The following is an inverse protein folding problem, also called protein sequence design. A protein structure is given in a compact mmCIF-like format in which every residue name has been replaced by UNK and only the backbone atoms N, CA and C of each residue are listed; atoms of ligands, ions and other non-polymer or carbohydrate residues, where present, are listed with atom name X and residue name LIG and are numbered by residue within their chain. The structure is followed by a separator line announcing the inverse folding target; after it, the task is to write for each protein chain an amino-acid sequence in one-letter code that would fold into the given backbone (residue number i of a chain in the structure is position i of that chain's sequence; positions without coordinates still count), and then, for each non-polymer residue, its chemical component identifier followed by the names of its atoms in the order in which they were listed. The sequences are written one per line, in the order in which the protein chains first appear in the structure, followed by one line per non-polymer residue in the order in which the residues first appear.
data_IF_938770275798
#
_entry.id   IF_938770275798
#
_cell.length_a   1.000
_cell.length_b   1.000
_cell.length_c   1.000
_cell.angle_alpha   90.00
_cell.angle_beta   90.00
_cell.angle_gamma   90.00
#
_symmetry.space_group_name_H-M   'P 1'
#
loop_
_entity.id
_entity.type
_entity.pdbx_description
1 polymer ?
#
# COMPACT_ATOMS: atom_id res chain seq x y z
N UNK A 1 -19.21 -2.33 -15.95
CA UNK A 1 -18.40 -2.02 -15.24
C UNK A 1 -18.89 -2.03 -13.64
N UNK A 2 -17.81 -2.43 -12.98
CA UNK A 2 -17.99 -2.55 -11.37
C UNK A 2 -17.40 -1.38 -10.75
N UNK A 3 -19.00 -0.68 -10.28
CA UNK A 3 -18.25 0.71 -8.50
C UNK A 3 -18.07 -0.02 -7.66
N UNK A 4 -17.79 -0.25 -6.97
CA UNK A 4 -17.48 -0.63 -5.52
C UNK A 4 -18.20 0.62 -4.70
N UNK A 5 -18.99 0.29 -3.48
CA UNK A 5 -19.58 0.74 -2.22
C UNK A 5 -18.05 1.53 -1.71
N UNK A 6 -18.65 2.06 -0.18
CA UNK A 6 -17.85 3.17 0.33
C UNK A 6 -17.00 1.65 1.05
N UNK A 7 -17.96 0.75 1.80
CA UNK A 7 -17.31 0.22 2.98
C UNK A 7 -16.65 -1.43 1.82
N UNK A 8 -17.14 -1.31 0.78
CA UNK A 8 -16.32 -2.26 0.14
C UNK A 8 -14.84 -1.78 -0.24
N UNK A 9 -14.94 -0.31 -0.99
CA UNK A 9 -13.62 0.27 -0.86
C UNK A 9 -12.75 0.18 0.54
N UNK A 10 -12.91 0.39 1.66
CA UNK A 10 -12.29 0.24 2.97
C UNK A 10 -12.35 -1.29 3.20
N UNK A 11 -12.87 -2.19 2.70
CA UNK A 11 -12.67 -3.55 2.97
C UNK A 11 -11.04 -4.00 2.10
N UNK A 12 -11.42 -3.71 0.86
CA UNK A 12 -10.24 -3.69 -0.60
C UNK A 12 -9.41 -3.04 0.10
N UNK A 13 -9.08 -1.98 1.03
CA UNK A 13 -7.77 -1.55 1.41
C UNK A 13 -7.03 -2.36 2.52
N UNK A 14 -8.06 -2.36 3.56
CA UNK A 14 -7.95 -2.87 4.82
C UNK A 14 -7.71 -4.12 4.94
N UNK A 15 -8.46 -5.28 4.64
CA UNK A 15 -8.62 -6.65 4.68
C UNK A 15 -8.37 -7.23 3.63
N UNK A 16 -9.00 -6.81 2.35
CA UNK A 16 -7.38 -7.54 0.68
C UNK A 16 -6.23 -7.06 0.97
N UNK A 17 -6.06 -5.88 1.40
CA UNK A 17 -4.44 -5.70 0.65
C UNK A 17 -3.56 -5.22 1.93
N UNK A 18 -3.78 -4.52 3.03
CA UNK A 18 -2.78 -4.22 4.48
C UNK A 18 -2.66 -5.80 5.26
N UNK A 19 -3.84 -6.36 5.13
CA UNK A 19 -3.88 -7.86 6.03
C UNK A 19 -3.21 -8.79 5.43
N UNK A 20 -3.12 -8.74 3.68
CA UNK A 20 -2.19 -9.64 3.27
C UNK A 20 -0.53 -9.43 3.35
N UNK A 21 -0.46 -8.10 3.09
CA UNK A 21 0.94 -7.13 2.91
C UNK A 21 1.75 -7.81 4.11
N UNK A 22 0.94 -6.96 5.58
CA UNK A 22 1.15 -8.15 6.77
C UNK A 22 1.43 -9.29 7.39
N UNK A 23 1.11 -10.05 6.49
CA UNK A 23 0.87 -11.67 6.48
C UNK A 23 1.98 -12.17 5.40
N UNK A 24 2.53 -11.60 4.11
CA UNK A 24 3.52 -11.75 3.36
C UNK A 24 2.46 -12.48 2.04
N UNK A 25 1.15 -12.25 1.98
CA UNK A 25 0.57 -13.48 0.66
C UNK A 25 0.19 -13.07 -0.07
N UNK A 26 1.81 -12.45 -1.30
CA UNK A 26 2.19 -12.16 -2.26
C UNK A 26 0.87 -12.58 -3.13
N UNK A 27 0.42 -13.56 -3.34
CA UNK A 27 -0.81 -14.03 -4.90
C UNK A 27 -2.34 -13.32 -4.24
N UNK A 28 -2.52 -12.95 -3.26
CA UNK A 28 -3.40 -12.69 -2.50
C UNK A 28 -3.67 -10.61 -2.29
N UNK A 29 -2.02 -10.54 -2.47
CA UNK A 29 -2.15 -8.48 -2.41
C UNK A 29 -2.33 -8.48 -4.21
N UNK A 30 -1.45 -9.14 -4.49
CA UNK A 30 -1.36 -8.84 -6.07
C UNK A 30 -3.02 -9.17 -7.11
N UNK A 31 -3.53 -10.04 -6.64
CA UNK A 31 -5.14 -10.15 -6.87
C UNK A 31 -5.93 -8.71 -6.71
N UNK A 32 -5.48 -8.09 -5.96
CA UNK A 32 -6.09 -6.77 -5.63
C UNK A 32 -5.86 -5.61 -6.49
N UNK A 33 -4.94 -6.06 -7.62
CA UNK A 33 -4.60 -5.21 -8.89
C UNK A 33 -4.64 -5.25 -9.83
N UNK A 34 -5.59 -4.34 -10.94
CA UNK A 34 -5.53 -4.42 -12.22
C UNK A 34 -3.96 -5.20 -12.40
N UNK A 35 -4.42 -5.81 -13.79
CA UNK A 35 -3.48 -6.45 -14.78
C UNK A 35 -2.36 -5.00 -15.30
N UNK A 36 -2.72 -4.08 -15.11
CA UNK A 36 -2.15 -2.87 -15.86
C UNK A 36 -1.92 -2.12 -15.16
N UNK A 37 -1.94 -2.15 -13.96
CA UNK A 37 -1.94 -1.08 -12.64
C UNK A 37 -0.45 -0.58 -12.22
N UNK A 38 -0.40 0.77 -11.86
CA UNK A 38 0.74 0.81 -11.50
C UNK A 38 0.79 1.78 -10.35
N UNK A 39 2.08 1.17 -9.87
CA UNK A 39 2.01 1.68 -7.84
C UNK A 39 3.38 2.67 -8.09
N UNK A 40 3.19 3.87 -7.45
CA UNK A 40 4.09 4.53 -7.73
C UNK A 40 4.43 5.26 -6.09
N UNK A 41 6.07 4.94 -5.57
CA UNK A 41 6.56 5.54 -4.68
C UNK A 41 6.64 6.88 -4.65
N UNK A 42 5.39 7.64 -4.54
CA UNK A 42 5.96 9.22 -4.62
C UNK A 42 6.63 9.66 -3.94
N UNK A 43 6.94 9.45 -3.02
CA UNK A 43 8.07 10.23 -1.82
C UNK A 43 9.24 10.14 -2.84
N UNK A 44 9.36 8.63 -3.13
CA UNK A 44 10.75 8.86 -3.68
C UNK A 44 10.66 8.45 -5.65
N UNK A 45 9.60 9.04 -6.04
CA UNK A 45 9.38 9.49 -7.66
C UNK A 45 9.59 8.16 -7.96
N UNK A 46 9.06 6.90 -8.04
CA UNK A 46 9.64 5.87 -8.11
C UNK A 46 8.21 5.04 -8.72
N UNK A 47 8.07 4.61 -9.74
CA UNK A 47 6.91 3.64 -10.45
C UNK A 47 7.14 2.31 -10.69
N UNK A 48 5.92 1.67 -10.96
CA UNK A 48 6.29 0.05 -10.39
C UNK A 48 5.12 -0.30 -11.70
N UNK A 49 5.62 -0.75 -12.81
CA UNK A 49 4.22 -0.97 -13.76
C UNK A 49 3.75 -2.54 -14.08
N UNK A 50 2.40 -2.91 -13.84
CA UNK A 50 2.35 -3.63 -14.16
C UNK A 50 2.15 -5.00 -13.16
N UNK A 51 0.80 -5.62 -12.97
CA UNK A 51 1.00 -6.75 -11.89
C UNK A 51 1.20 -7.48 -11.60
N UNK A 52 2.05 -8.44 -12.67
CA UNK A 52 2.79 -9.83 -13.14
C UNK A 52 4.16 -9.54 -12.92
N UNK A 53 4.56 -7.90 -13.39
CA UNK A 53 5.63 -7.66 -13.41
C UNK A 53 6.63 -6.46 -13.02
N UNK A 54 6.51 -5.52 -12.70
CA UNK A 54 7.01 -4.41 -11.80
C UNK A 54 6.54 -4.15 -10.23
N UNK A 55 4.99 -4.75 -10.24
CA UNK A 55 4.43 -4.40 -9.10
C UNK A 55 5.10 -5.87 -8.90
N UNK A 56 4.87 -7.16 -8.76
CA UNK A 56 5.24 -8.19 -8.47
C UNK A 56 6.84 -7.98 -7.54
N UNK A 57 7.59 -8.28 -8.45
CA UNK A 57 9.24 -7.22 -8.32
C UNK A 57 8.80 -6.42 -6.81
N UNK A 58 8.18 -5.44 -7.13
CA UNK A 58 8.59 -5.10 -5.65
C UNK A 58 7.93 -5.61 -4.14
N UNK A 59 6.91 -6.31 -4.31
CA UNK A 59 6.29 -6.75 -3.33
C UNK A 59 7.29 -8.46 -2.81
N UNK A 60 7.65 -8.52 -4.12
CA UNK A 60 8.93 -9.83 -3.67
C UNK A 60 10.08 -9.30 -2.91
N UNK A 61 10.61 -8.43 -3.39
CA UNK A 61 11.70 -7.69 -2.44
C UNK A 61 11.05 -7.03 -1.17
N UNK A 62 10.13 -6.35 -0.87
CA UNK A 62 9.49 -5.98 0.08
C UNK A 62 9.83 -6.88 1.23
N UNK A 63 8.65 -7.99 0.75
CA UNK A 63 8.31 -8.84 1.58
C UNK A 63 9.89 -9.53 2.04
N UNK A 64 11.05 -9.54 1.23
CA UNK A 64 12.28 -10.16 1.71
C UNK A 64 13.25 -9.26 2.59
N UNK A 65 12.58 -7.82 2.72
CA UNK A 65 13.52 -6.93 3.08
C UNK A 65 13.01 -7.02 4.13
N UNK A 66 12.38 -7.35 5.35
CA UNK A 66 12.05 -7.03 6.93
C UNK A 66 11.66 -8.85 7.24
N UNK A 67 11.82 -8.64 8.37
CA UNK A 67 11.29 -10.35 9.38
C UNK A 67 9.73 -9.95 9.55
N UNK A 68 9.02 -8.50 9.81
CA UNK A 68 7.73 -8.25 10.06
C UNK A 68 7.69 -7.04 10.28
N UNK A 69 5.91 -6.97 9.38
CA UNK A 69 5.22 -5.45 9.61
C UNK A 69 4.07 -5.48 9.67
N UNK A 70 3.50 -4.30 10.56
CA UNK A 70 2.35 -4.52 10.58
C UNK A 70 1.78 -2.84 10.19
N UNK A 71 0.22 -2.54 9.66
CA UNK A 71 0.09 -1.50 9.22
C UNK A 71 -1.40 -1.71 9.83
N UNK A 72 -1.80 -0.38 10.30
CA UNK A 72 -3.01 -0.20 11.21
C UNK A 72 -3.25 1.46 11.63
N UNK A 73 -3.94 1.57 12.65
CA UNK A 73 -4.62 2.93 12.95
C UNK A 73 -4.87 3.94 11.85
N UNK A 74 -5.71 3.03 10.36
CA UNK A 74 -6.63 3.46 9.53
C UNK A 74 -7.07 4.84 9.64
N UNK A 75 -7.27 5.63 8.69
CA UNK A 75 -8.19 7.11 8.40
C UNK A 75 -8.32 7.31 7.31
N UNK A 76 -9.30 6.96 7.05
CA UNK A 76 -9.83 7.25 5.76
C UNK A 76 -10.97 7.85 5.02
N UNK A 77 -10.41 8.99 3.86
CA UNK A 77 -10.88 9.56 2.93
C UNK A 77 -11.86 8.89 2.10
N UNK A 78 -12.97 9.07 1.68
CA UNK A 78 -13.64 7.83 0.13
C UNK A 78 -14.18 8.87 -0.24
N UNK A 79 -13.99 8.95 -1.68
CA UNK A 79 -14.79 9.28 -2.98
C UNK A 79 -15.51 8.31 -3.32
N UNK A 80 -16.70 7.90 -3.31
CA UNK A 80 -17.35 6.35 -3.89
C UNK A 80 -17.58 7.51 -5.36
N UNK A 81 -18.22 8.57 -6.07
CA UNK A 81 -18.05 9.01 -7.25
C UNK A 81 -16.83 8.56 -8.12
N UNK A 82 -15.86 9.38 -7.45
CA UNK A 82 -14.77 8.67 -8.52
C UNK A 82 -13.36 7.65 -8.43
N UNK A 83 -14.26 6.71 -7.19
CA UNK A 83 -13.80 5.76 -6.84
C UNK A 83 -12.05 5.77 -6.29
N UNK A 84 -12.49 6.74 -5.67
CA UNK A 84 -10.78 6.85 -4.57
C UNK A 84 -11.04 6.96 -3.26
N UNK A 85 -10.10 6.59 -2.62
CA UNK A 85 -9.69 6.79 -1.29
C UNK A 85 -8.51 6.80 -1.36
N UNK A 86 -8.41 7.94 -0.14
CA UNK A 86 -6.85 8.16 0.67
C UNK A 86 -6.81 7.56 2.37
N UNK A 87 -5.90 6.69 2.11
CA UNK A 87 -5.61 6.10 3.64
C UNK A 87 -4.12 7.01 4.53
N UNK A 88 -4.65 7.08 5.37
CA UNK A 88 -3.41 7.64 6.22
C UNK A 88 -3.58 6.59 7.36
N UNK A 89 -2.23 6.10 7.66
CA UNK A 89 -2.00 4.44 8.96
C UNK A 89 -0.33 5.26 9.01
N UNK A 90 -0.73 4.24 10.21
CA UNK A 90 0.49 3.71 11.11
C UNK A 90 1.51 2.29 10.37
N UNK A 91 2.62 2.69 10.56
CA UNK A 91 3.48 1.29 10.08
C UNK A 91 4.67 1.17 11.08
N UNK A 92 4.62 -0.11 11.45
CA UNK A 92 5.44 -0.70 12.58
C UNK A 92 6.33 -2.00 11.76
N UNK A 93 7.49 -2.07 11.72
CA UNK A 93 8.48 -2.72 11.01
C UNK A 93 9.78 -3.24 11.68
N UNK A 94 9.93 -4.56 11.95
CA UNK A 94 11.45 -5.37 12.26
C UNK A 94 12.08 -5.79 11.13
N UNK A 95 13.08 -5.01 11.15
CA UNK A 95 14.30 -5.24 10.07
C UNK A 95 14.93 -6.47 10.25
N UNK A 96 15.64 -7.08 9.36
CA UNK A 96 16.44 -8.32 9.34
C UNK A 96 17.77 -8.13 10.38
N UNK A 97 17.69 -7.35 10.93
CA UNK A 97 18.74 -7.21 12.43
C UNK A 97 18.12 -7.54 13.52
N UNK A 98 16.80 -6.95 13.45
CA UNK A 98 15.84 -7.12 15.09
C UNK A 98 15.57 -5.89 15.28
N UNK A 99 16.37 -4.49 14.44
CA UNK A 99 15.68 -3.01 14.84
C UNK A 99 14.78 -2.91 14.19
N UNK A 100 13.37 -2.51 15.12
CA UNK A 100 12.02 -1.94 15.09
C UNK A 100 12.38 -0.23 14.36
N UNK A 101 11.59 -0.05 13.73
CA UNK A 101 11.08 0.92 13.16
C UNK A 101 9.58 1.12 12.97
N UNK A 102 9.23 2.53 13.08
CA UNK A 102 7.72 3.21 12.74
C UNK A 102 7.87 4.09 12.06
N UNK A 103 6.53 4.02 11.02
CA UNK A 103 6.64 5.10 9.72
C UNK A 103 5.14 5.43 10.31
N UNK A 104 4.46 6.78 9.74
CA UNK A 104 3.39 7.07 9.46
C UNK A 104 3.11 7.73 7.79
N UNK A 105 2.12 7.15 7.07
CA UNK A 105 1.84 6.99 5.94
C UNK A 105 0.46 7.04 5.39
N UNK A 106 0.68 7.48 4.09
CA UNK A 106 -0.76 7.72 3.52
C UNK A 106 -0.28 7.59 2.06
N UNK A 107 -1.57 6.46 2.10
CA UNK A 107 -1.77 6.06 0.65
C UNK A 107 -2.75 6.50 -0.52
N UNK A 108 -2.87 6.82 -1.70
CA UNK A 108 -4.29 7.05 -2.50
C UNK A 108 -4.83 6.07 -3.32
N UNK A 109 -5.39 5.91 -3.60
CA UNK A 109 -5.71 4.39 -4.19
C UNK A 109 -6.95 4.70 -5.35
N UNK A 110 -6.64 4.44 -6.34
CA UNK A 110 -7.85 4.63 -7.66
C UNK A 110 -8.57 3.43 -8.10
N UNK A 111 -9.60 3.15 -8.05
CA UNK A 111 -9.97 1.74 -8.37
C UNK A 111 -10.68 1.73 -9.67
N UNK A 112 -10.44 0.54 -10.58
CA UNK A 112 -11.27 0.54 -11.90
C UNK A 112 -11.45 -0.72 -11.73
N UNK A 113 -13.11 -0.94 -12.76
CA UNK A 113 -13.41 -2.24 -12.18
C UNK A 113 -13.12 -3.23 -10.78
N UNK A 114 -13.44 -3.11 -9.93
CA UNK A 114 -13.06 -3.07 -8.47
C UNK A 114 -11.93 -3.39 -8.07
N UNK A 115 -10.89 -3.50 -8.80
CA UNK A 115 -9.46 -3.76 -8.82
C UNK A 115 -8.68 -2.29 -8.30
N UNK A 116 -7.00 -2.25 -7.59
CA UNK A 116 -6.66 -0.61 -7.82
C UNK A 116 -5.70 -0.85 -9.22
N UNK A 117 -6.32 0.32 -9.52
CA UNK A 117 -5.39 0.96 -10.91
C UNK A 117 -4.14 1.64 -10.77
N UNK A 118 -4.63 2.35 -10.08
CA UNK A 118 -3.28 3.00 -9.83
C UNK A 118 -3.27 3.48 -7.91
N UNK A 119 -2.13 3.63 -7.39
CA UNK A 119 -1.45 3.51 -6.10
C UNK A 119 -0.74 4.29 -5.90
N UNK A 120 -0.67 5.71 -4.76
CA UNK A 120 0.19 6.39 -4.51
C UNK A 120 1.13 6.65 -3.20
N UNK A 121 1.89 6.27 -2.58
CA UNK A 121 2.49 6.02 -1.61
C UNK A 121 3.38 7.16 -0.94
N UNK A 122 2.49 7.63 -0.10
CA UNK A 122 3.77 8.95 0.34
C UNK A 122 3.81 8.40 1.83
N UNK A 123 5.28 8.06 1.87
CA UNK A 123 5.63 7.60 3.07
C UNK A 123 6.81 7.97 3.94
N UNK A 124 6.62 8.86 4.69
CA UNK A 124 7.46 8.65 6.10
C UNK A 124 8.75 8.18 6.13
N UNK A 125 9.58 8.57 6.87
CA UNK A 125 10.46 8.41 7.33
C UNK A 125 11.84 8.70 6.46
N UNK A 126 13.11 9.27 7.01
CA UNK A 126 14.06 10.05 7.29
C UNK A 126 13.61 11.12 6.61
N UNK A 127 12.52 11.89 7.08
CA UNK A 127 12.56 13.33 6.80
C UNK A 127 13.30 14.39 7.01
N UNK A 128 13.91 15.07 6.46
CA UNK A 128 14.52 16.38 6.95
C UNK A 128 13.85 17.50 7.70
N UNK A 129 12.05 17.31 8.10
CA UNK A 129 11.77 17.78 9.32
C UNK A 129 11.88 17.53 10.34
N UNK A 130 12.33 16.38 10.73
CA UNK A 130 12.55 16.05 11.97
C UNK A 130 13.72 15.30 12.01
N UNK A 131 14.79 15.69 13.03
CA UNK A 131 15.75 15.13 13.46
C UNK A 131 16.21 13.43 13.72
N UNK A 132 17.35 13.32 12.92
CA UNK A 132 17.53 11.90 12.87
C UNK A 132 18.84 11.78 14.22
N UNK A 133 18.72 10.45 14.70
CA UNK A 133 19.04 9.72 15.54
C UNK A 133 20.34 9.25 15.16
#
# INVERSE_FOLDING_TARGET
MVALTREQMINMVEQCYFSNVDHKNLDVILDCFAHDAVFTVQSAFTSYEGRDSGIRKFYESISAGFLKIWHGDFEHIVDVESQRISTQFNVRRTNLNGAEASMSNCNVFRFENGKFKRVFVYASGGSPLVPQD
#
